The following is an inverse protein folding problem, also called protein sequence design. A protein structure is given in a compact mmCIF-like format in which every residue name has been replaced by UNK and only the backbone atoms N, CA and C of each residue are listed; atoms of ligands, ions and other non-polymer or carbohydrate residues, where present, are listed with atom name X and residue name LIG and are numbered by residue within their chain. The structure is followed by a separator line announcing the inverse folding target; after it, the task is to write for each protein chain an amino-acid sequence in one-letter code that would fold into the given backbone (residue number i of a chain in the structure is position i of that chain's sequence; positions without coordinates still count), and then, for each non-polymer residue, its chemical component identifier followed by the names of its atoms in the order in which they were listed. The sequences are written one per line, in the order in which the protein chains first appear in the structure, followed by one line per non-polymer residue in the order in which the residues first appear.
data_IF_874065403993
#
_entry.id   IF_874065403993
#
_cell.length_a   1.000
_cell.length_b   1.000
_cell.length_c   1.000
_cell.angle_alpha   90.00
_cell.angle_beta   90.00
_cell.angle_gamma   90.00
#
_symmetry.space_group_name_H-M   'P 1'
#
loop_
_entity.id
_entity.type
_entity.pdbx_description
1 polymer ?
#
# COMPACT_ATOMS: atom_id res chain seq x y z
N UNK A 1 8.13 -10.36 -26.03
CA UNK A 1 8.11 -10.60 -24.29
C UNK A 1 6.88 -9.47 -23.66
N UNK A 2 5.89 -9.69 -22.95
CA UNK A 2 5.07 -9.48 -22.79
C UNK A 2 4.86 -8.75 -21.01
N UNK A 3 4.69 -7.52 -20.44
CA UNK A 3 5.13 -6.96 -19.58
C UNK A 3 3.55 -6.48 -19.00
N UNK A 4 3.33 -6.69 -17.72
CA UNK A 4 2.49 -6.72 -16.98
C UNK A 4 2.90 -5.53 -15.50
N UNK A 5 1.42 -5.18 -15.03
CA UNK A 5 1.75 -4.71 -13.64
C UNK A 5 2.39 -4.99 -12.56
N UNK A 6 3.75 -4.54 -12.17
CA UNK A 6 4.57 -5.38 -10.97
C UNK A 6 4.39 -5.35 -9.70
N UNK A 7 2.53 -4.64 -9.47
CA UNK A 7 2.23 -5.41 -8.13
C UNK A 7 1.75 -7.08 -7.97
N UNK A 8 1.43 -7.55 -8.88
CA UNK A 8 1.39 -9.23 -8.80
C UNK A 8 3.03 -9.98 -8.17
N UNK A 9 3.84 -9.18 -8.55
CA UNK A 9 5.70 -10.05 -8.02
C UNK A 9 5.74 -8.66 -6.42
N UNK A 10 5.68 -7.81 -6.52
CA UNK A 10 5.87 -6.82 -5.27
C UNK A 10 4.73 -5.90 -5.10
N UNK A 11 4.04 -5.89 -4.57
CA UNK A 11 2.87 -4.95 -4.23
C UNK A 11 3.85 -3.13 -3.54
N UNK A 12 5.00 -3.88 -2.46
CA UNK A 12 5.56 -2.13 -2.46
C UNK A 12 7.02 -3.09 -2.31
N UNK A 13 7.75 -2.18 -3.08
CA UNK A 13 9.27 -2.49 -2.97
C UNK A 13 9.78 -2.36 -2.39
N UNK A 14 9.96 -2.47 -1.11
CA UNK A 14 11.02 -1.82 -0.28
C UNK A 14 12.50 -3.08 -0.20
N UNK A 15 12.94 -4.52 -0.71
CA UNK A 15 14.11 -4.75 -0.73
C UNK A 15 14.79 -4.01 -1.69
N UNK A 16 13.97 -4.07 -3.04
CA UNK A 16 14.49 -3.29 -4.18
C UNK A 16 15.06 -1.81 -4.08
N UNK A 17 14.32 -1.28 -3.42
CA UNK A 17 14.94 0.30 -2.20
C UNK A 17 16.06 0.06 -1.82
N UNK A 18 15.57 -0.70 -0.63
CA UNK A 18 16.72 -0.80 0.18
C UNK A 18 18.66 -1.51 -0.45
N UNK A 19 18.38 -2.34 -1.98
CA UNK A 19 19.13 -2.29 -2.53
C UNK A 19 19.66 -1.31 -3.49
N UNK A 20 18.92 -0.19 -3.48
CA UNK A 20 18.86 0.65 -4.16
C UNK A 20 20.28 1.86 -3.03
N UNK A 21 19.95 1.66 -2.14
CA UNK A 21 21.16 2.77 -1.47
C UNK A 21 20.31 3.09 -0.63
N UNK A 22 19.17 3.07 -0.06
CA UNK A 22 18.09 4.25 0.37
C UNK A 22 18.45 3.89 2.41
N UNK A 23 18.62 5.27 2.50
CA UNK A 23 18.99 5.30 4.11
C UNK A 23 17.73 5.24 4.89
N UNK A 24 16.87 5.52 4.58
CA UNK A 24 15.65 5.32 5.27
C UNK A 24 14.32 5.16 4.30
N UNK A 25 13.75 4.65 4.09
CA UNK A 25 12.54 3.89 3.51
C UNK A 25 10.85 4.18 3.98
N UNK A 26 9.88 5.01 3.55
CA UNK A 26 8.32 5.32 3.81
C UNK A 26 7.57 4.51 2.69
N UNK A 27 7.32 3.31 3.26
CA UNK A 27 6.28 2.65 2.54
C UNK A 27 4.84 3.27 2.75
N UNK A 28 3.84 2.73 1.74
CA UNK A 28 2.60 2.94 1.73
C UNK A 28 1.82 2.23 1.49
N UNK A 29 1.12 1.18 2.37
CA UNK A 29 0.02 -0.28 1.73
C UNK A 29 -0.84 0.85 1.74
N UNK A 30 -2.04 0.24 1.01
CA UNK A 30 -3.23 0.66 0.21
C UNK A 30 -4.04 -0.26 0.32
N UNK A 31 -3.39 -1.74 0.72
CA UNK A 31 -4.03 -3.41 0.42
C UNK A 31 -4.42 -3.78 1.88
N UNK A 32 -4.15 -3.34 2.67
CA UNK A 32 -4.40 -3.40 4.38
C UNK A 32 -5.84 -3.59 4.85
N UNK A 33 -6.15 -4.82 5.16
CA UNK A 33 -7.68 -5.33 5.71
C UNK A 33 -8.43 -4.70 5.18
N UNK A 34 -9.11 -5.16 4.27
CA UNK A 34 -10.87 -5.10 3.56
C UNK A 34 -11.37 -6.24 3.63
N UNK A 35 -12.49 -5.93 4.04
CA UNK A 35 -13.56 -7.33 3.61
C UNK A 35 -14.46 -6.33 2.74
N UNK A 36 -14.49 -6.19 1.83
CA UNK A 36 -15.40 -5.98 0.49
C UNK A 36 -16.30 -7.26 0.70
N UNK A 37 -17.24 -6.67 0.39
CA UNK A 37 -18.59 -7.52 -0.34
C UNK A 37 -18.49 -7.52 -2.14
N UNK A 38 -17.93 -9.08 -2.96
CA UNK A 38 -18.08 -8.56 -4.28
C UNK A 38 -19.91 -9.26 -4.54
N UNK A 39 -19.87 -9.20 -5.86
CA UNK A 39 -21.07 -9.69 -6.49
C UNK A 39 -20.42 -10.83 -7.01
N UNK A 40 -21.25 -11.95 -7.71
CA UNK A 40 -20.54 -12.69 -7.87
C UNK A 40 -21.27 -13.06 -9.15
N UNK A 41 -19.83 -12.33 -10.26
CA UNK A 41 -19.62 -12.73 -11.32
C UNK A 41 -18.10 -12.52 -11.59
N UNK A 42 -17.35 -12.95 -12.74
CA UNK A 42 -16.27 -13.36 -13.03
C UNK A 42 -15.45 -12.53 -12.76
N UNK A 43 -15.74 -11.48 -12.95
CA UNK A 43 -14.46 -10.02 -12.76
C UNK A 43 -14.49 -9.80 -11.35
N UNK A 44 -15.68 -9.81 -10.89
CA UNK A 44 -15.49 -9.30 -9.31
C UNK A 44 -13.93 -10.66 -8.51
N UNK A 45 -14.99 -12.00 -8.84
CA UNK A 45 -13.63 -13.24 -8.96
C UNK A 45 -12.34 -12.78 -8.83
N UNK A 46 -12.39 -12.38 -10.04
CA UNK A 46 -10.30 -12.07 -10.82
C UNK A 46 -10.41 -10.88 -9.77
N UNK A 47 -10.71 -9.73 -9.32
CA UNK A 47 -10.47 -8.55 -8.97
C UNK A 47 -9.96 -8.79 -6.94
N UNK A 48 -11.35 -9.77 -6.45
CA UNK A 48 -11.13 -10.50 -5.50
C UNK A 48 -9.74 -10.97 -5.44
N UNK A 49 -9.56 -12.14 -6.45
CA UNK A 49 -8.58 -12.93 -6.21
C UNK A 49 -7.06 -11.99 -6.53
N UNK A 50 -7.15 -10.99 -7.36
CA UNK A 50 -5.60 -10.04 -7.28
C UNK A 50 -5.97 -9.40 -6.04
N UNK A 51 -6.65 -8.75 -5.99
CA UNK A 51 -6.34 -8.21 -4.09
C UNK A 51 -6.06 -9.08 -2.67
N UNK A 52 -7.00 -9.99 -3.30
CA UNK A 52 -6.41 -11.17 -2.34
C UNK A 52 -4.72 -11.19 -2.14
N UNK A 53 -4.09 -11.70 -3.44
CA UNK A 53 -2.40 -11.68 -3.65
C UNK A 53 -1.95 -10.35 -2.90
N UNK A 54 -2.15 -9.25 -3.95
CA UNK A 54 -1.87 -8.13 -3.21
C UNK A 54 -1.57 -7.63 -1.99
N UNK A 55 -3.05 -8.17 -1.12
CA UNK A 55 -2.77 -7.95 0.74
C UNK A 55 -2.03 -9.37 1.60
N UNK A 56 -2.02 -10.56 0.68
CA UNK A 56 -0.46 -10.66 1.31
C UNK A 56 0.83 -11.10 0.63
N UNK A 57 0.97 -9.91 -0.35
CA UNK A 57 2.87 -9.47 -0.61
C UNK A 57 2.60 -8.27 0.15
N UNK A 58 1.45 -7.33 0.39
CA UNK A 58 1.57 -6.57 1.82
C UNK A 58 1.62 -6.61 3.15
N UNK A 59 0.77 -7.73 3.30
CA UNK A 59 1.06 -8.46 4.50
C UNK A 59 3.06 -8.32 5.55
N UNK A 60 3.28 -7.64 4.67
CA UNK A 60 4.79 -8.18 4.87
C UNK A 60 4.96 -7.27 6.47
N UNK A 61 5.00 -7.30 7.74
CA UNK A 61 5.24 -6.39 8.64
C UNK A 61 6.36 -5.44 9.06
N UNK A 62 6.30 -4.31 9.49
CA UNK A 62 7.61 -3.57 8.98
C UNK A 62 8.52 -4.04 10.20
N UNK A 63 8.46 -5.62 10.81
CA UNK A 63 9.21 -6.68 11.92
C UNK A 63 10.05 -7.14 10.65
N UNK A 64 9.70 -6.98 9.69
CA UNK A 64 10.26 -8.30 8.77
C UNK A 64 11.59 -6.99 7.97
N UNK A 65 11.06 -5.56 7.59
CA UNK A 65 11.81 -4.59 7.43
C UNK A 65 13.21 -4.69 8.17
N UNK A 66 14.28 -3.53 7.38
CA UNK A 66 14.69 -3.11 8.86
C UNK A 66 14.27 -2.19 9.80
N UNK A 67 14.91 -1.63 10.38
CA UNK A 67 15.48 -0.35 11.15
C UNK A 67 14.99 1.01 10.62
N UNK A 68 15.23 1.16 9.26
CA UNK A 68 14.79 1.92 8.87
C UNK A 68 13.60 2.39 8.11
N UNK A 69 12.59 1.60 7.97
CA UNK A 69 11.67 1.49 7.73
C UNK A 69 10.15 1.74 8.31
N UNK A 70 9.43 2.83 7.60
CA UNK A 70 8.02 2.61 7.96
C UNK A 70 7.13 2.68 6.73
N UNK A 71 6.07 2.18 7.71
CA UNK A 71 4.85 1.63 6.64
C UNK A 71 3.87 2.63 7.02
N UNK A 72 3.29 3.37 6.15
CA UNK A 72 2.17 4.27 6.48
C UNK A 72 1.10 3.11 5.91
N UNK A 73 -0.30 3.38 6.51
CA UNK A 73 -1.24 2.87 6.39
C UNK A 73 -2.70 3.39 6.20
N UNK A 74 -2.97 4.59 5.20
CA UNK A 74 -4.09 5.08 4.80
C UNK A 74 -5.50 4.42 4.81
N UNK A 75 -6.46 4.85 5.71
CA UNK A 75 -7.67 3.65 5.30
C UNK A 75 -8.39 4.38 4.02
N UNK A 76 -7.71 3.98 3.08
CA UNK A 76 -8.86 4.40 1.66
C UNK A 76 -9.61 2.96 1.03
N UNK A 77 -9.67 2.20 1.82
CA UNK A 77 -10.67 0.95 2.00
C UNK A 77 -12.11 1.30 1.17
N UNK A 78 -12.78 2.39 1.55
CA UNK A 78 -14.16 2.50 0.92
C UNK A 78 -14.31 3.30 -0.04
N UNK A 79 -12.81 3.62 -0.59
CA UNK A 79 -13.18 4.07 -1.94
C UNK A 79 -12.98 3.29 -2.90
N UNK A 80 -13.17 3.09 -4.23
CA UNK A 80 -13.31 2.14 -4.96
C UNK A 80 -11.71 2.88 -6.18
N UNK A 81 -11.42 2.04 -6.50
CA UNK A 81 -9.98 2.15 -7.63
C UNK A 81 -10.17 2.70 -8.59
N UNK A 82 -11.48 3.13 -9.19
CA UNK A 82 -12.16 3.60 -10.21
C UNK A 82 -12.93 4.98 -10.01
N UNK A 83 -13.18 5.39 -8.80
CA UNK A 83 -13.86 6.48 -8.46
C UNK A 83 -13.04 7.30 -8.20
N UNK A 84 -12.75 8.22 -9.38
CA UNK A 84 -12.06 9.67 -9.75
C UNK A 84 -12.48 10.50 -8.72
N UNK A 85 -13.94 10.83 -8.84
CA UNK A 85 -14.64 11.78 -8.34
C UNK A 85 -14.53 11.96 -6.45
N UNK A 86 -13.92 11.08 -6.25
CA UNK A 86 -13.34 11.18 -4.60
C UNK A 86 -12.23 11.34 -4.56
N UNK A 87 -11.17 11.62 -5.48
CA UNK A 87 -10.06 11.97 -5.30
C UNK A 87 -9.44 13.01 -4.75
N UNK A 88 -10.23 13.92 -3.93
CA UNK A 88 -10.00 15.27 -2.91
C UNK A 88 -10.09 14.20 -1.20
N UNK A 89 -11.07 13.52 -1.29
CA UNK A 89 -11.01 12.14 -0.29
C UNK A 89 -10.12 11.57 -0.11
N UNK A 90 -9.43 11.00 -0.83
CA UNK A 90 -8.21 10.15 -0.97
C UNK A 90 -7.10 10.95 -0.67
N UNK A 91 -6.85 12.12 -1.21
CA UNK A 91 -5.88 12.50 -1.04
C UNK A 91 -5.71 13.56 1.01
N UNK A 92 -6.93 13.45 1.35
CA UNK A 92 -6.99 14.12 2.35
C UNK A 92 -6.67 13.05 3.71
N UNK A 93 -7.40 11.60 3.45
CA UNK A 93 -6.21 10.58 4.18
C UNK A 93 -5.34 10.35 4.29
N UNK A 94 -5.05 10.39 2.72
CA UNK A 94 -3.36 10.08 2.51
C UNK A 94 -2.48 11.40 3.68
N UNK A 95 -2.73 12.30 3.54
CA UNK A 95 -2.20 13.63 4.01
C UNK A 95 -2.53 13.20 5.74
N UNK A 96 -3.06 12.86 6.24
CA UNK A 96 -4.11 13.16 7.64
C UNK A 96 -3.03 11.41 8.17
N UNK A 97 -3.42 10.70 6.88
CA UNK A 97 -2.08 9.14 7.98
C UNK A 97 -0.78 9.64 7.94
N UNK A 98 0.12 10.62 6.87
CA UNK A 98 1.27 11.09 6.74
C UNK A 98 1.46 12.35 8.35
N UNK A 99 0.86 12.81 8.33
CA UNK A 99 0.91 14.32 9.26
C UNK A 99 0.67 13.63 10.92
N UNK A 100 -0.19 12.69 11.02
CA UNK A 100 0.23 11.58 12.17
C UNK A 100 1.17 10.70 12.55
N UNK A 101 1.78 10.32 11.73
CA UNK A 101 3.39 9.63 11.54
C UNK A 101 4.47 10.67 11.39
N UNK A 102 4.08 11.97 11.43
CA UNK A 102 5.28 13.00 11.22
C UNK A 102 6.16 13.13 12.09
N UNK A 103 6.15 13.11 13.29
CA UNK A 103 6.80 13.09 14.55
C UNK A 103 7.78 11.76 14.52
N UNK A 104 7.50 10.48 14.00
CA UNK A 104 8.55 9.11 13.46
C UNK A 104 9.33 9.78 12.43
N UNK A 105 8.68 10.53 11.20
CA UNK A 105 9.48 10.85 9.87
C UNK A 105 10.53 11.79 10.19
N UNK A 106 10.07 12.52 10.75
CA UNK A 106 11.66 13.30 11.28
C UNK A 106 12.82 12.80 11.87
N UNK A 107 12.07 12.15 12.82
CA UNK A 107 12.97 10.94 13.99
C UNK A 107 14.20 10.35 13.10
N UNK A 108 13.89 9.77 11.81
CA UNK A 108 14.06 8.48 10.82
C UNK A 108 15.72 9.48 9.97
N UNK A 109 14.79 11.06 9.82
CA UNK A 109 15.78 11.40 8.75
C UNK A 109 16.90 12.43 9.69
N UNK A 110 16.78 12.63 10.87
CA UNK A 110 17.14 13.06 11.46
C UNK A 110 18.66 12.32 12.36
#
# INVERSE_FOLDING_TARGET
MHLVDGGLAEAMPIRLVEEMGADVIIGVDLYWKDYYRYDRNVSSVLERTYRLMLSKLSDVDSKTYGKNVIILRPRVSRLDTFAFDTAAETIKIGETCARANIAKIKRMIQ
#
